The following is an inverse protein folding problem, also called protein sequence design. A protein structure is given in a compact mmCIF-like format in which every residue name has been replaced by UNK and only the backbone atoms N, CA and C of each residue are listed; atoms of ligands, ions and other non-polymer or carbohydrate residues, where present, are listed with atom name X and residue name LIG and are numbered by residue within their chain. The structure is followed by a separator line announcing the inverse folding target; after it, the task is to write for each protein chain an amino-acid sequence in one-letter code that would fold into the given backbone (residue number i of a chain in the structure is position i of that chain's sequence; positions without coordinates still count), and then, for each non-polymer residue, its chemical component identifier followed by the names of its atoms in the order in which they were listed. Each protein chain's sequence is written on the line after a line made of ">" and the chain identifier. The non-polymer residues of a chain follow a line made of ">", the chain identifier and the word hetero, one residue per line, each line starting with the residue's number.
data_IF_824134416660
#
_entry.id   IF_824134416660
#
_cell.length_a   1.000
_cell.length_b   1.000
_cell.length_c   1.000
_cell.angle_alpha   90.00
_cell.angle_beta   90.00
_cell.angle_gamma   90.00
#
_symmetry.space_group_name_H-M   'P 1'
#
loop_
_entity.id
_entity.type
_entity.pdbx_description
1 polymer ?
#
# COMPACT_ATOMS: atom_id res chain seq x y z
N UNK A 1 -38.56 -1.80 -5.56
CA UNK A 1 -38.01 -2.21 -3.69
C UNK A 1 -38.03 -0.68 -3.21
N UNK A 2 -38.93 -1.16 -2.07
CA UNK A 2 -39.65 -0.22 -1.11
C UNK A 2 -38.63 0.54 -0.09
N UNK A 3 -37.31 -0.19 -0.46
CA UNK A 3 -35.91 0.50 0.25
C UNK A 3 -35.58 1.70 -0.39
N UNK A 4 -35.88 2.02 -1.56
CA UNK A 4 -35.06 3.20 -2.49
C UNK A 4 -35.64 4.69 -1.91
N UNK A 5 -36.86 4.77 -1.53
CA UNK A 5 -37.83 5.97 -1.03
C UNK A 5 -36.92 6.31 0.25
N UNK A 6 -36.73 5.31 1.25
CA UNK A 6 -36.23 6.05 2.41
C UNK A 6 -34.89 6.70 2.68
N UNK A 7 -33.61 6.29 1.41
CA UNK A 7 -32.72 6.23 1.57
C UNK A 7 -32.31 7.54 0.68
N UNK A 8 -33.43 8.10 0.03
CA UNK A 8 -33.29 9.08 -0.43
C UNK A 8 -33.75 10.21 0.69
N UNK A 9 -34.63 10.44 1.66
CA UNK A 9 -35.50 10.95 2.51
C UNK A 9 -34.23 11.27 2.86
N UNK A 10 -33.55 9.85 3.86
CA UNK A 10 -32.10 10.02 4.78
C UNK A 10 -31.47 11.26 4.34
N UNK A 11 -30.97 10.69 3.04
CA UNK A 11 -29.61 12.01 2.00
C UNK A 11 -29.83 12.90 2.74
N UNK A 12 -31.32 13.44 2.24
CA UNK A 12 -31.95 14.84 1.85
C UNK A 12 -31.77 15.00 3.26
N UNK A 13 -32.76 14.66 4.37
CA UNK A 13 -32.22 14.99 5.92
C UNK A 13 -30.21 15.29 6.44
N UNK A 14 -30.01 14.39 6.10
CA UNK A 14 -28.33 15.09 6.15
C UNK A 14 -27.66 15.60 5.40
N UNK A 15 -28.04 16.35 3.95
CA UNK A 15 -27.45 17.02 3.64
C UNK A 15 -27.91 18.43 4.54
N UNK A 16 -29.09 18.19 4.78
CA UNK A 16 -30.19 19.52 4.74
C UNK A 16 -29.49 19.93 6.73
N UNK A 17 -29.23 18.71 7.21
CA UNK A 17 -28.34 19.20 8.59
C UNK A 17 -27.13 19.80 8.06
N UNK A 18 -25.95 18.77 7.73
CA UNK A 18 -24.99 19.25 7.38
C UNK A 18 -24.95 20.99 6.59
N UNK A 19 -26.33 21.45 5.74
CA UNK A 19 -26.01 23.19 5.90
C UNK A 19 -26.54 23.97 6.52
N UNK A 20 -27.11 23.52 7.51
CA UNK A 20 -27.34 23.83 8.68
C UNK A 20 -26.36 24.36 9.76
N UNK A 21 -25.62 23.61 9.84
CA UNK A 21 -24.07 23.94 10.37
C UNK A 21 -23.23 24.48 9.60
N UNK A 22 -23.20 24.25 8.15
CA UNK A 22 -22.22 25.05 7.62
C UNK A 22 -22.93 25.09 6.23
N UNK A 23 -23.66 26.61 6.57
CA UNK A 23 -24.33 27.29 5.15
C UNK A 23 -23.74 27.65 4.09
N UNK A 24 -22.71 27.72 3.82
CA UNK A 24 -21.64 28.01 2.96
C UNK A 24 -20.88 27.07 1.92
N UNK A 25 -21.94 25.89 2.00
CA UNK A 25 -21.70 24.05 1.23
C UNK A 25 -22.39 24.45 0.13
N UNK A 26 -22.08 24.07 -0.99
CA UNK A 26 -23.10 24.32 -2.41
C UNK A 26 -23.93 22.78 -1.57
N UNK A 27 -25.30 22.46 -1.92
CA UNK A 27 -26.14 21.79 -1.97
C UNK A 27 -25.93 20.94 -3.09
N UNK A 28 -25.46 21.23 -4.06
CA UNK A 28 -25.04 19.78 -5.03
C UNK A 28 -23.80 19.64 -5.55
N UNK A 29 -22.81 19.70 -4.24
CA UNK A 29 -21.73 19.32 -4.42
C UNK A 29 -21.81 18.16 -2.81
N UNK A 30 -22.65 18.46 -2.23
CA UNK A 30 -23.02 17.89 -1.30
C UNK A 30 -23.90 16.37 -1.83
N UNK A 31 -24.75 16.24 -2.41
CA UNK A 31 -25.48 15.61 -3.61
C UNK A 31 -24.66 14.94 -4.19
N UNK A 32 -23.68 15.51 -4.70
CA UNK A 32 -22.90 14.94 -5.81
C UNK A 32 -21.72 13.97 -4.66
N UNK A 33 -21.40 14.08 -3.63
CA UNK A 33 -20.11 13.42 -2.18
C UNK A 33 -21.17 12.47 -2.24
N UNK A 34 -22.58 12.05 -1.80
CA UNK A 34 -23.39 11.41 -1.39
C UNK A 34 -23.25 10.59 -2.56
N UNK A 35 -23.97 10.58 -3.51
CA UNK A 35 -24.06 10.15 -4.64
C UNK A 35 -22.51 8.68 -4.65
N UNK A 36 -21.34 9.50 -4.61
CA UNK A 36 -19.91 9.07 -4.80
C UNK A 36 -19.44 7.90 -3.82
N UNK A 37 -20.37 8.06 -2.76
CA UNK A 37 -19.95 7.66 -1.00
C UNK A 37 -21.09 6.25 -1.63
N UNK A 38 -22.14 6.46 -1.25
CA UNK A 38 -22.88 5.23 -1.91
C UNK A 38 -22.65 4.36 -2.67
N UNK A 39 -22.03 5.04 -4.03
CA UNK A 39 -21.57 3.56 -5.18
C UNK A 39 -20.35 3.44 -4.79
N UNK A 40 -19.31 3.73 -3.66
CA UNK A 40 -18.38 3.18 -3.13
C UNK A 40 -18.49 2.18 -2.57
N UNK A 41 -19.60 2.54 -1.09
CA UNK A 41 -19.85 1.73 -0.14
C UNK A 41 -20.07 0.37 -0.55
N UNK A 42 -20.94 0.40 -1.88
CA UNK A 42 -21.79 -0.73 -2.61
C UNK A 42 -20.90 -1.07 -3.40
N UNK A 43 -19.95 -0.64 -4.21
CA UNK A 43 -18.60 -1.18 -4.76
C UNK A 43 -18.03 -2.45 -3.73
N UNK A 44 -17.29 -1.56 -2.57
CA UNK A 44 -16.61 -2.20 -1.40
C UNK A 44 -17.29 -3.52 -0.90
N UNK A 45 -18.55 -3.37 -0.59
CA UNK A 45 -19.53 -4.41 -0.19
C UNK A 45 -19.72 -5.80 -1.60
N UNK A 46 -19.91 -5.38 -2.85
CA UNK A 46 -19.38 -6.48 -3.51
C UNK A 46 -18.55 -6.81 -3.72
N UNK A 47 -17.44 -6.08 -3.51
CA UNK A 47 -16.11 -6.79 -3.50
C UNK A 47 -15.71 -7.50 -2.23
N UNK A 48 -16.50 -7.40 -1.54
CA UNK A 48 -16.35 -8.72 0.49
C UNK A 48 -17.27 -9.63 -0.18
N UNK A 49 -18.21 -9.29 -0.72
CA UNK A 49 -19.42 -10.66 -1.00
C UNK A 49 -18.61 -11.68 -1.87
N UNK A 50 -17.32 -10.94 -2.93
CA UNK A 50 -16.58 -11.46 -3.52
C UNK A 50 -15.12 -12.42 -3.01
N UNK A 51 -14.95 -11.80 -2.16
CA UNK A 51 -13.45 -12.29 -1.94
C UNK A 51 -13.63 -11.86 -0.38
N UNK A 52 -14.45 -12.70 0.75
CA UNK A 52 -14.35 -12.59 2.00
C UNK A 52 -13.21 -11.80 2.79
N UNK A 53 -11.78 -11.61 2.23
CA UNK A 53 -10.66 -10.97 2.64
C UNK A 53 -10.16 -10.07 1.83
N UNK A 54 -11.15 -9.42 1.14
CA UNK A 54 -11.11 -8.22 0.19
C UNK A 54 -10.27 -7.08 1.02
N UNK A 55 -10.94 -7.02 2.38
CA UNK A 55 -10.17 -5.62 2.87
C UNK A 55 -8.28 -5.98 3.48
N UNK A 56 -8.26 -7.13 4.05
CA UNK A 56 -7.22 -7.86 4.23
C UNK A 56 -6.25 -7.52 2.75
N UNK A 57 -6.46 -8.26 1.96
CA UNK A 57 -5.61 -8.57 0.64
C UNK A 57 -5.17 -6.85 0.00
N UNK A 58 -6.32 -6.25 -0.18
CA UNK A 58 -6.68 -4.78 -0.39
C UNK A 58 -5.26 -3.71 0.51
N UNK A 59 -5.63 -4.04 1.67
CA UNK A 59 -4.55 -3.26 2.57
C UNK A 59 -2.84 -4.02 2.29
N UNK A 60 -2.95 -5.48 2.55
CA UNK A 60 -1.53 -6.00 1.99
C UNK A 60 -1.00 -4.93 0.73
N UNK A 61 -1.79 -5.06 -0.74
CA UNK A 61 -1.76 -4.54 -2.06
C UNK A 61 -1.29 -2.68 -1.57
N UNK A 62 -1.83 -1.91 -0.89
CA UNK A 62 -1.84 -0.71 -1.03
C UNK A 62 -0.15 -0.74 -0.47
N UNK A 63 -0.27 -1.66 0.38
CA UNK A 63 1.18 -1.40 1.72
C UNK A 63 2.54 -1.62 1.05
N UNK A 64 2.38 -2.72 -0.23
CA UNK A 64 3.11 -3.11 -1.16
C UNK A 64 3.53 -1.84 -1.83
N UNK A 65 2.54 -1.27 -2.39
CA UNK A 65 2.53 -0.20 -3.48
C UNK A 65 3.32 0.74 -2.78
N UNK A 66 2.82 0.88 -1.46
CA UNK A 66 3.61 2.55 -0.95
C UNK A 66 4.93 2.25 -0.62
N UNK A 67 5.53 1.05 0.03
CA UNK A 67 6.83 0.80 -0.06
C UNK A 67 7.45 1.31 -1.10
N UNK A 68 7.04 0.06 -2.29
CA UNK A 68 7.37 0.18 -3.72
C UNK A 68 7.92 1.55 -4.01
N UNK A 69 6.95 2.16 -4.10
CA UNK A 69 7.22 4.01 -4.32
C UNK A 69 7.86 4.66 -3.45
N UNK A 70 8.22 4.43 -2.25
CA UNK A 70 8.66 5.05 -1.54
C UNK A 70 10.53 5.00 -1.80
N UNK A 71 10.64 3.60 -1.76
CA UNK A 71 11.83 3.26 -2.81
C UNK A 71 12.13 3.76 -3.94
N UNK A 72 11.35 3.82 -4.77
CA UNK A 72 11.56 4.43 -5.95
C UNK A 72 11.85 5.87 -5.96
N UNK A 73 11.36 6.16 -4.84
CA UNK A 73 11.61 8.23 -4.21
C UNK A 73 13.23 8.16 -3.83
N UNK A 74 13.26 7.06 -2.92
CA UNK A 74 14.73 6.99 -2.69
C UNK A 74 15.48 6.93 -3.80
N UNK A 75 15.37 6.49 -4.73
CA UNK A 75 16.47 6.21 -5.78
C UNK A 75 16.30 7.00 -6.81
N UNK A 76 15.66 7.89 -6.70
CA UNK A 76 15.19 9.15 -7.25
C UNK A 76 16.93 10.68 -6.61
N UNK A 77 16.36 10.15 -5.02
CA UNK A 77 17.53 11.26 -4.74
C UNK A 77 18.88 10.43 -4.31
N UNK A 78 19.21 9.49 -4.71
CA UNK A 78 20.45 8.75 -4.27
C UNK A 78 21.42 9.11 -6.01
N UNK A 79 22.35 9.73 -5.50
CA UNK A 79 23.53 10.29 -6.68
C UNK A 79 24.21 9.01 -7.36
N UNK A 80 23.59 8.09 -8.53
CA UNK A 80 24.20 6.84 -8.98
C UNK A 80 23.74 7.17 -10.60
N UNK A 81 24.69 6.55 -11.00
CA UNK A 81 25.31 6.43 -12.58
C UNK A 81 23.08 6.09 -13.02
N UNK A 82 23.59 6.21 -14.64
CA UNK A 82 22.25 5.93 -15.26
C UNK A 82 21.92 4.28 -15.60
N UNK A 83 23.35 3.75 -15.51
CA UNK A 83 23.39 2.44 -15.89
C UNK A 83 23.20 1.55 -14.51
N UNK A 84 23.47 1.82 -13.19
CA UNK A 84 23.40 1.17 -11.85
C UNK A 84 21.68 1.58 -11.67
N UNK A 85 21.36 3.20 -12.02
CA UNK A 85 19.71 3.14 -11.61
C UNK A 85 18.88 2.50 -12.54
N UNK A 86 19.06 2.38 -13.87
CA UNK A 86 18.34 1.31 -14.83
C UNK A 86 18.40 -0.16 -13.63
N UNK A 87 19.38 -0.61 -12.97
CA UNK A 87 19.34 -2.33 -12.73
C UNK A 87 18.55 -1.92 -11.72
N UNK A 88 19.08 -0.82 -10.91
CA UNK A 88 17.97 -1.09 -9.51
C UNK A 88 16.60 -0.72 -9.62
N UNK A 89 16.50 -0.12 -10.94
CA UNK A 89 14.81 0.07 -11.39
C UNK A 89 14.02 -0.89 -11.78
N UNK A 90 15.01 -1.99 -12.08
CA UNK A 90 14.13 -3.47 -12.89
C UNK A 90 13.68 -4.46 -11.31
N UNK A 91 14.50 -4.56 -10.50
CA UNK A 91 14.13 -4.98 -9.09
C UNK A 91 13.30 -4.44 -8.29
N UNK A 92 12.79 -3.24 -8.79
CA UNK A 92 11.80 -2.12 -7.79
C UNK A 92 10.60 -2.79 -8.92
N UNK A 93 9.80 -4.10 -8.36
CA UNK A 93 9.04 -5.02 -9.01
C UNK A 93 8.22 -4.75 -7.50
N UNK A 94 6.27 -5.67 -7.76
CA UNK A 94 5.80 -5.79 -6.42
C UNK A 94 6.17 -7.04 -5.96
N UNK A 95 6.53 -7.68 -6.57
CA UNK A 95 7.00 -9.74 -6.85
C UNK A 95 8.13 -9.58 -5.96
N UNK A 96 9.28 -8.53 -5.47
CA UNK A 96 10.28 -8.71 -4.71
C UNK A 96 9.68 -7.69 -3.42
N UNK A 97 8.89 -7.63 -3.22
CA UNK A 97 8.52 -6.56 -1.84
C UNK A 97 8.23 -7.60 -0.86
N UNK A 98 8.30 -7.23 0.19
CA UNK A 98 8.50 -8.29 1.38
C UNK A 98 6.59 -8.23 1.82
N UNK A 99 6.71 -9.88 2.32
CA UNK A 99 4.83 -9.62 2.47
C UNK A 99 4.66 -8.69 3.85
N UNK A 100 4.08 -7.80 4.23
CA UNK A 100 3.76 -7.42 5.58
C UNK A 100 2.20 -8.06 6.01
N UNK A 101 2.52 -8.87 7.19
CA UNK A 101 0.94 -9.50 7.34
C UNK A 101 1.19 -8.52 9.20
N UNK A 102 -0.01 -8.35 9.58
CA UNK A 102 -0.91 -7.40 10.28
C UNK A 102 -0.58 -9.18 11.35
N UNK A 103 -0.21 -9.12 12.13
CA UNK A 103 -0.53 -10.49 13.31
C UNK A 103 -1.28 -9.30 14.39
N UNK A 104 -2.97 -9.49 14.65
CA UNK A 104 -3.37 -8.62 15.41
C UNK A 104 -3.64 -9.91 16.81
N UNK A 105 -1.98 -9.59 17.36
CA UNK A 105 -2.19 -10.75 18.69
C UNK A 105 -1.54 -9.12 20.03
N UNK A 106 -2.75 -8.94 20.59
CA UNK A 106 -3.14 -8.05 21.43
C UNK A 106 -3.83 -6.50 21.68
N UNK A 107 -3.37 -5.51 22.42
CA UNK A 107 -3.63 -4.45 22.46
C UNK A 107 -3.25 -3.97 21.67
N UNK A 108 -1.25 -3.95 20.76
CA UNK A 108 -1.70 -2.99 19.99
C UNK A 108 -0.65 -3.81 18.72
N UNK A 109 -0.95 -2.95 17.92
CA UNK A 109 -1.06 -3.55 16.26
C UNK A 109 0.55 -3.92 15.36
N UNK A 110 1.16 -4.67 15.72
CA UNK A 110 2.73 -4.90 15.17
C UNK A 110 2.73 -5.38 13.66
N UNK A 111 3.55 -4.88 12.99
CA UNK A 111 3.79 -5.47 12.07
C UNK A 111 5.19 -6.02 11.30
N UNK A 112 4.41 -7.69 11.02
CA UNK A 112 5.63 -8.52 10.83
C UNK A 112 6.10 -8.82 9.40
N UNK A 113 6.87 -8.77 9.38
CA UNK A 113 8.11 -8.85 7.94
C UNK A 113 8.50 -9.48 7.71
N UNK A 114 8.06 -10.52 6.46
CA UNK A 114 8.59 -11.87 6.44
C UNK A 114 9.24 -11.84 5.16
N UNK A 115 10.77 -12.25 5.15
CA UNK A 115 11.41 -12.08 4.38
C UNK A 115 11.81 -12.96 3.57
N UNK A 116 11.63 -13.51 1.77
CA UNK A 116 11.54 -13.57 0.86
C UNK A 116 12.78 -14.86 0.65
N UNK A 117 12.61 -16.08 0.77
CA UNK A 117 14.03 -17.16 0.88
C UNK A 117 14.76 -16.97 -0.12
N UNK A 118 14.19 -17.28 -1.46
CA UNK A 118 14.29 -17.56 -2.67
C UNK A 118 15.41 -16.09 -3.47
N UNK A 119 14.98 -14.69 -2.53
CA UNK A 119 15.58 -13.40 -3.26
C UNK A 119 17.19 -13.58 -2.83
N UNK A 120 17.99 -13.13 -3.53
CA UNK A 120 19.46 -13.53 -3.18
C UNK A 120 19.73 -12.42 -2.08
N UNK A 121 20.68 -12.10 -2.07
CA UNK A 121 21.43 -11.61 -0.73
C UNK A 121 21.84 -9.91 -1.41
N UNK A 122 22.15 -10.02 -2.25
CA UNK A 122 22.61 -8.29 -3.07
C UNK A 122 21.30 -7.75 -3.25
N UNK A 123 20.60 -8.81 -3.83
CA UNK A 123 19.06 -7.49 -3.82
C UNK A 123 18.38 -6.89 -2.62
N UNK A 124 18.20 -8.06 -1.61
CA UNK A 124 18.23 -7.88 -0.43
C UNK A 124 18.57 -6.53 0.45
N UNK A 125 20.28 -6.52 -0.18
CA UNK A 125 21.09 -5.39 0.33
C UNK A 125 20.84 -4.06 -0.08
N UNK A 126 20.79 -3.88 -1.32
CA UNK A 126 20.34 -3.05 -2.47
C UNK A 126 18.84 -2.24 -1.49
N UNK A 127 17.52 -3.12 -1.44
CA UNK A 127 16.35 -3.08 -1.53
C UNK A 127 15.88 -1.95 0.12
N UNK A 128 16.96 -2.91 1.02
CA UNK A 128 17.03 -2.08 2.40
C UNK A 128 17.94 -1.01 2.83
N UNK A 129 18.92 -0.72 1.56
CA UNK A 129 19.59 0.31 1.63
C UNK A 129 19.11 1.40 0.94
N UNK A 130 17.85 1.39 0.25
CA UNK A 130 16.72 2.40 -0.09
C UNK A 130 15.83 2.29 0.63
N UNK A 131 15.66 1.58 1.53
CA UNK A 131 14.42 2.11 2.58
C UNK A 131 14.94 2.71 3.70
N UNK A 132 16.53 2.50 3.78
CA UNK A 132 17.07 3.44 4.86
C UNK A 132 17.17 5.03 4.26
N UNK A 133 17.29 5.13 3.39
CA UNK A 133 17.20 5.79 2.33
C UNK A 133 16.09 7.15 2.63
N UNK A 134 15.38 6.35 2.86
CA UNK A 134 13.69 6.46 2.72
C UNK A 134 13.69 7.05 4.49
N UNK A 135 14.18 6.11 4.82
CA UNK A 135 13.70 6.66 6.25
C UNK A 135 13.95 7.83 7.04
N UNK A 136 15.53 7.95 6.33
CA UNK A 136 16.61 9.08 6.41
C UNK A 136 15.52 10.41 6.14
N UNK A 137 14.93 10.32 5.19
CA UNK A 137 14.11 11.45 4.47
C UNK A 137 13.16 12.11 5.42
N UNK A 138 12.79 11.03 6.18
CA UNK A 138 11.32 11.47 7.01
C UNK A 138 11.71 12.34 8.13
N UNK A 139 10.46 13.14 8.23
CA UNK A 139 10.90 14.22 9.35
C UNK A 139 11.20 13.16 10.87
N UNK A 140 11.88 14.28 11.86
CA UNK A 140 11.84 13.40 13.06
C UNK A 140 10.65 12.84 13.41
N UNK A 141 9.48 13.64 13.44
CA UNK A 141 8.10 13.12 14.18
C UNK A 141 7.73 11.87 13.64
N UNK A 142 7.71 12.24 12.37
CA UNK A 142 7.26 11.07 10.86
C UNK A 142 7.88 9.61 10.99
N UNK A 143 9.16 9.49 11.99
CA UNK A 143 10.17 8.42 12.32
C UNK A 143 9.77 8.04 13.53
N UNK A 144 9.23 8.91 14.27
CA UNK A 144 8.57 8.12 15.93
C UNK A 144 7.32 7.49 15.33
N UNK A 145 6.28 8.04 14.89
CA UNK A 145 5.03 7.28 14.86
C UNK A 145 4.91 6.16 13.53
N UNK A 146 6.06 6.23 12.78
CA UNK A 146 6.07 4.80 12.30
C UNK A 146 6.15 3.77 13.22
N UNK A 147 5.03 2.95 12.39
CA UNK A 147 4.93 1.95 13.32
C UNK A 147 6.19 0.89 13.02
N UNK A 148 6.17 0.00 14.28
CA UNK A 148 7.46 -0.96 14.89
C UNK A 148 7.29 -1.78 13.76
N UNK A 149 8.10 -2.75 12.92
CA UNK A 149 8.03 -4.16 12.05
C UNK A 149 9.40 -5.09 13.09
N UNK A 150 8.68 -6.32 13.28
CA UNK A 150 9.66 -7.16 13.86
C UNK A 150 10.14 -7.87 12.39
N UNK A 151 11.21 -8.67 12.58
CA UNK A 151 11.32 -10.04 11.64
C UNK A 151 10.65 -11.27 12.19
N UNK A 152 10.18 -11.31 11.02
CA UNK A 152 9.13 -12.63 11.59
C UNK A 152 9.76 -13.93 10.93
N UNK A 153 8.96 -15.50 10.76
CA UNK A 153 9.45 -16.33 9.82
C UNK A 153 9.58 -15.95 8.34
N UNK A 154 10.43 -17.33 7.85
CA UNK A 154 10.62 -16.73 6.35
C UNK A 154 9.34 -16.89 4.95
N UNK A 155 9.24 -16.36 4.39
CA UNK A 155 7.68 -16.00 3.52
C UNK A 155 7.68 -17.47 2.64
N UNK A 156 6.78 -18.28 2.92
CA UNK A 156 6.49 -19.23 2.10
C UNK A 156 5.84 -18.80 0.48
N UNK A 157 5.94 -17.41 0.15
CA UNK A 157 5.89 -17.30 -1.10
C UNK A 157 6.95 -17.99 -2.24
N UNK A 158 6.11 -18.49 -2.91
CA UNK A 158 7.04 -19.47 -4.48
C UNK A 158 7.97 -18.50 -5.20
N UNK A 159 8.80 -18.61 -5.55
CA UNK A 159 9.69 -17.89 -6.67
C UNK A 159 8.68 -17.28 -8.06
N UNK A 160 8.49 -16.03 -8.11
CA UNK A 160 7.52 -16.35 -9.83
C UNK A 160 8.64 -16.27 -10.69
N UNK A 161 8.11 -16.79 -12.13
CA UNK A 161 8.74 -17.17 -12.94
C UNK A 161 9.19 -16.03 -13.49
N UNK A 162 11.29 -15.96 -13.73
CA UNK A 162 11.17 -14.51 -14.44
C UNK A 162 11.44 -14.92 -15.89
N UNK A 163 11.84 -13.20 -16.57
CA UNK A 163 12.39 -13.11 -17.86
C UNK A 163 13.51 -13.53 -18.03
N UNK A 164 14.11 -13.95 -18.78
CA UNK A 164 15.52 -13.95 -19.29
C UNK A 164 16.52 -12.15 -19.09
N UNK A 165 15.54 -11.37 -18.73
CA UNK A 165 16.18 -10.17 -18.55
C UNK A 165 15.99 -10.19 -17.50
N UNK A 166 15.17 -10.57 -16.11
CA UNK A 166 15.42 -10.66 -15.01
C UNK A 166 16.57 -10.98 -14.39
N UNK A 167 16.59 -12.06 -14.89
CA UNK A 167 17.66 -13.23 -14.36
C UNK A 167 18.88 -12.67 -14.77
N UNK A 168 19.83 -11.86 -15.52
CA UNK A 168 20.95 -11.26 -15.77
C UNK A 168 20.97 -10.00 -15.13
N UNK A 169 19.49 -9.55 -14.77
CA UNK A 169 19.73 -8.37 -13.54
C UNK A 169 19.96 -9.25 -12.41
N UNK A 170 19.46 -10.61 -11.74
CA UNK A 170 19.53 -11.34 -10.46
C UNK A 170 21.17 -11.01 -10.37
N UNK A 171 21.77 -12.00 -11.56
CA UNK A 171 23.49 -12.22 -11.72
C UNK A 171 23.74 -10.62 -11.15
N UNK A 172 23.90 -9.66 -11.79
CA UNK A 172 25.28 -8.35 -11.44
C UNK A 172 24.93 -8.09 -9.51
N UNK A 173 23.93 -8.51 -8.92
CA UNK A 173 23.60 -8.68 -8.01
C UNK A 173 24.16 -9.74 -6.77
N UNK A 174 24.85 -11.07 -7.40
CA UNK A 174 25.63 -12.09 -6.64
C UNK A 174 26.73 -11.68 -7.04
N UNK A 175 27.32 -11.15 -7.63
CA UNK A 175 28.76 -10.75 -7.84
C UNK A 175 29.47 -10.04 -7.11
#
# INVERSE_FOLDING_TARGET
>A
SPHSGDNKRLTEEAINRVLGLHPEMDKKELKAAAVINFRSRKDTKRKMERNPNYKTDSAKSSRKDTKLNNRRRALQSLNVDAMTRATITKILVPELMSSEDEEEDGEEKMFITRKLTWRSEGVDSCLSKLDEIHKQSQSKHARYRAFKRNPGPPSLRPEPVWSPEMEKVFSYFDE
#
